data_IF_622026511922
#
_entry.id   IF_622026511922
#
_cell.length_a   1.000
_cell.length_b   1.000
_cell.length_c   1.000
_cell.angle_alpha   90.00
_cell.angle_beta   90.00
_cell.angle_gamma   90.00
#
_symmetry.space_group_name_H-M   'P 1'
#
loop_
_entity.id
_entity.type
_entity.pdbx_description
1 polymer ?
#
# COMPACT_ATOMS: atom_id res chain seq x y z
N UNK A 1 -21.63 33.92 -23.38
CA UNK A 1 -20.86 34.85 -22.78
C UNK A 1 -19.95 33.82 -22.15
N UNK A 2 -19.52 32.54 -22.33
CA UNK A 2 -18.86 31.53 -21.63
C UNK A 2 -17.60 31.90 -21.24
N UNK A 3 -16.63 32.35 -22.26
CA UNK A 3 -15.18 32.94 -22.60
C UNK A 3 -14.26 33.36 -21.65
N UNK A 4 -14.71 34.18 -20.82
CA UNK A 4 -13.84 34.92 -19.60
C UNK A 4 -13.36 34.20 -18.60
N UNK A 5 -14.20 33.45 -18.01
CA UNK A 5 -13.37 32.12 -17.04
C UNK A 5 -11.97 31.27 -17.37
N UNK A 6 -11.97 30.90 -19.05
CA UNK A 6 -11.41 30.06 -19.39
C UNK A 6 -9.90 30.87 -19.17
N UNK A 7 -10.12 32.18 -19.78
CA UNK A 7 -8.59 33.41 -19.78
C UNK A 7 -7.98 33.57 -18.67
N UNK A 8 -8.55 33.67 -17.38
CA UNK A 8 -8.44 33.72 -16.03
C UNK A 8 -7.32 33.23 -15.41
N UNK A 9 -7.89 31.74 -16.03
CA UNK A 9 -7.00 30.77 -15.07
C UNK A 9 -5.74 30.13 -16.15
N UNK A 10 -6.04 30.87 -17.18
CA UNK A 10 -4.94 30.09 -17.99
C UNK A 10 -3.44 32.11 -17.80
N UNK A 11 -3.73 33.10 -17.45
CA UNK A 11 -3.27 33.81 -16.59
C UNK A 11 -2.46 33.57 -15.37
N UNK A 12 -3.57 33.11 -14.57
CA UNK A 12 -2.78 32.30 -13.38
C UNK A 12 -1.43 31.83 -13.26
N UNK A 13 -1.33 30.29 -14.16
CA UNK A 13 -1.50 29.39 -14.74
C UNK A 13 0.49 29.58 -14.92
N UNK A 14 0.40 31.06 -16.09
CA UNK A 14 1.56 31.66 -16.79
C UNK A 14 2.14 32.47 -15.45
N UNK A 15 1.16 33.12 -14.60
CA UNK A 15 2.47 34.21 -13.62
C UNK A 15 3.04 33.32 -12.80
N UNK A 16 2.46 31.50 -12.29
CA UNK A 16 2.72 31.08 -11.85
C UNK A 16 4.37 30.41 -12.20
N UNK A 17 4.67 30.16 -13.67
CA UNK A 17 5.81 29.50 -14.32
C UNK A 17 7.04 30.04 -14.35
N UNK A 18 6.46 31.71 -14.39
CA UNK A 18 7.55 32.67 -14.79
C UNK A 18 8.55 33.15 -12.74
N UNK A 19 7.75 33.32 -11.94
CA UNK A 19 8.11 32.87 -10.47
C UNK A 19 8.64 31.99 -10.19
N UNK A 20 8.58 30.55 -10.60
CA UNK A 20 9.78 29.67 -10.70
C UNK A 20 10.91 29.79 -11.83
N UNK A 21 10.96 30.07 -12.83
CA UNK A 21 11.98 30.40 -13.45
C UNK A 21 12.74 31.07 -13.17
N UNK A 22 12.94 32.02 -12.36
CA UNK A 22 13.75 33.24 -12.17
C UNK A 22 14.73 32.93 -10.72
N UNK A 23 14.92 32.17 -10.45
CA UNK A 23 15.68 31.38 -9.49
C UNK A 23 16.42 29.78 -9.36
N UNK A 24 17.21 29.80 -10.94
CA UNK A 24 17.88 28.27 -11.58
C UNK A 24 18.90 28.74 -12.24
N UNK A 25 20.05 29.25 -11.71
CA UNK A 25 20.96 29.41 -13.29
C UNK A 25 21.90 28.16 -12.93
N UNK A 26 22.18 27.29 -13.67
CA UNK A 26 23.13 26.09 -14.18
C UNK A 26 23.67 25.43 -13.18
N UNK A 27 24.43 24.34 -14.00
CA UNK A 27 23.96 22.93 -13.67
C UNK A 27 25.48 22.03 -13.51
N UNK A 28 24.65 20.59 -13.13
CA UNK A 28 25.96 19.49 -12.96
C UNK A 28 25.26 17.80 -13.52
N UNK A 29 25.44 17.32 -14.63
CA UNK A 29 25.13 16.01 -14.92
C UNK A 29 25.26 14.66 -14.22
N UNK A 30 24.50 14.20 -14.04
CA UNK A 30 24.57 12.59 -13.74
C UNK A 30 23.56 12.14 -14.11
N UNK A 31 23.56 11.17 -15.48
CA UNK A 31 22.55 9.48 -16.01
C UNK A 31 21.65 9.36 -14.40
N UNK A 32 20.75 8.97 -14.32
CA UNK A 32 20.01 7.53 -14.31
C UNK A 32 18.20 7.91 -14.35
N UNK A 33 17.25 6.95 -14.90
CA UNK A 33 16.21 7.38 -14.79
C UNK A 33 15.14 6.95 -13.86
N UNK A 34 13.81 8.42 -13.76
CA UNK A 34 12.73 7.79 -13.51
C UNK A 34 12.24 6.48 -12.19
N UNK A 35 11.88 7.04 -11.01
CA UNK A 35 10.16 6.97 -10.16
C UNK A 35 9.79 6.42 -9.62
N UNK A 36 10.28 5.85 -8.01
CA UNK A 36 9.86 5.73 -7.26
C UNK A 36 8.62 5.88 -6.97
N UNK A 37 7.49 5.58 -7.39
CA UNK A 37 5.92 6.01 -6.77
C UNK A 37 5.65 5.26 -5.49
N UNK A 38 6.24 5.77 -4.53
CA UNK A 38 5.39 5.68 -3.07
C UNK A 38 3.80 5.81 -2.82
N UNK A 39 3.09 5.08 -2.82
CA UNK A 39 1.82 5.68 -2.19
C UNK A 39 2.04 6.11 -0.85
N UNK A 40 2.04 7.40 -0.62
CA UNK A 40 1.65 8.12 0.52
C UNK A 40 0.48 7.37 1.25
N UNK A 41 1.01 6.65 2.18
CA UNK A 41 -0.07 6.62 3.37
C UNK A 41 0.57 7.19 4.53
N UNK A 42 0.19 8.40 4.86
CA UNK A 42 0.65 9.49 5.87
C UNK A 42 -0.71 8.95 6.69
N UNK A 43 -0.01 7.89 7.88
CA UNK A 43 -0.81 8.10 8.72
C UNK A 43 0.47 8.40 9.83
N UNK A 44 0.45 9.91 10.35
CA UNK A 44 0.89 9.92 11.59
C UNK A 44 0.47 9.75 13.04
N UNK A 45 0.70 8.81 13.51
CA UNK A 45 0.47 8.50 15.03
C UNK A 45 0.69 9.56 15.87
N UNK A 46 -0.10 10.72 16.28
CA UNK A 46 -0.05 11.67 17.69
C UNK A 46 0.60 11.72 18.44
N UNK A 47 2.21 12.09 18.83
CA UNK A 47 3.58 11.77 19.71
C UNK A 47 2.02 12.79 20.74
N UNK A 48 1.36 11.46 21.75
CA UNK A 48 1.44 11.80 23.48
C UNK A 48 0.11 11.45 23.71
N UNK A 49 -0.26 9.23 23.23
CA UNK A 49 -0.40 9.46 24.76
C UNK A 49 0.21 7.55 25.21
N UNK A 50 0.46 8.05 26.74
CA UNK A 50 1.13 6.81 27.36
C UNK A 50 0.18 5.75 27.49
N UNK A 51 -1.05 5.19 26.93
CA UNK A 51 -1.23 3.81 26.65
C UNK A 51 -0.76 2.77 26.29
N UNK A 52 -0.66 1.77 27.30
CA UNK A 52 0.31 0.44 27.10
C UNK A 52 -0.77 -0.30 26.03
N UNK A 53 -0.65 0.49 24.74
CA UNK A 53 -1.22 -0.75 23.62
C UNK A 53 -0.14 -1.22 23.35
N UNK A 54 -0.33 -2.44 23.47
CA UNK A 54 0.84 -3.32 23.20
C UNK A 54 1.43 -3.78 21.63
N UNK A 55 2.40 -3.18 21.09
CA UNK A 55 2.78 -3.08 19.90
C UNK A 55 2.71 -4.28 19.02
N UNK A 56 2.76 -4.26 17.91
CA UNK A 56 2.42 -5.60 17.21
C UNK A 56 3.27 -6.23 17.34
N UNK A 57 4.68 -4.93 16.78
CA UNK A 57 6.47 -5.65 16.98
C UNK A 57 6.58 -6.24 17.97
N UNK A 58 6.52 -5.71 19.33
CA UNK A 58 6.73 -6.68 20.69
C UNK A 58 5.75 -8.02 20.70
N UNK A 59 5.20 -8.60 19.86
CA UNK A 59 3.85 -9.36 20.25
C UNK A 59 4.67 -10.55 19.31
N UNK A 60 4.87 -10.08 17.45
CA UNK A 60 4.97 -11.07 16.25
C UNK A 60 6.16 -10.56 15.89
N UNK A 61 6.63 -11.60 14.76
CA UNK A 61 7.67 -11.39 14.27
C UNK A 61 7.46 -10.71 12.47
N UNK A 62 8.08 -9.86 12.50
CA UNK A 62 8.70 -9.28 11.46
C UNK A 62 8.87 -10.57 10.31
N UNK A 63 8.45 -11.10 8.97
CA UNK A 63 8.21 -11.49 8.39
C UNK A 63 8.23 -11.00 6.95
N UNK A 64 9.19 -11.22 5.96
CA UNK A 64 9.01 -10.89 4.42
C UNK A 64 9.51 -11.98 3.36
N UNK A 65 8.69 -11.83 2.39
CA UNK A 65 7.86 -12.48 1.36
C UNK A 65 8.34 -11.56 0.07
N UNK A 66 8.44 -12.50 -1.21
CA UNK A 66 8.29 -12.19 -2.20
C UNK A 66 7.39 -12.89 -3.13
N UNK A 67 6.22 -11.91 -3.35
CA UNK A 67 5.03 -12.26 -4.15
C UNK A 67 4.88 -12.26 -5.63
N UNK A 68 4.30 -12.89 -6.87
CA UNK A 68 4.24 -12.27 -7.73
C UNK A 68 3.05 -11.17 -7.51
N UNK A 69 3.24 -10.12 -8.72
CA UNK A 69 2.61 -8.92 -9.21
C UNK A 69 0.66 -9.02 -8.41
N UNK A 70 0.37 -10.37 -9.08
CA UNK A 70 -0.99 -10.33 -9.06
C UNK A 70 -1.25 -10.93 -7.78
N UNK A 71 -0.84 -11.92 -7.25
CA UNK A 71 -1.09 -11.97 -5.84
C UNK A 71 -0.82 -11.05 -5.02
N UNK A 72 0.05 -10.32 -5.26
CA UNK A 72 -0.07 -8.88 -3.97
C UNK A 72 -1.15 -8.06 -4.24
N UNK A 73 -1.75 -7.82 -5.60
CA UNK A 73 -2.14 -6.97 -5.94
C UNK A 73 -4.29 -7.55 -5.31
N UNK A 74 -3.87 -9.11 -5.96
CA UNK A 74 -5.15 -9.52 -4.79
C UNK A 74 -5.41 -9.86 -3.50
N UNK A 75 -3.78 -9.95 -2.84
CA UNK A 75 -4.85 -9.20 -1.37
C UNK A 75 -4.70 -8.14 -1.15
N UNK A 76 -4.28 -7.42 -1.48
CA UNK A 76 -4.70 -6.08 -1.66
C UNK A 76 -6.02 -5.41 -1.58
N UNK A 77 -6.50 -6.33 -2.35
CA UNK A 77 -8.12 -6.05 -2.98
C UNK A 77 -8.86 -6.70 -1.75
N UNK A 78 -8.97 -7.88 -1.48
CA UNK A 78 -9.08 -8.74 -0.63
C UNK A 78 -9.37 -8.56 0.85
N UNK A 79 -7.85 -7.94 1.32
CA UNK A 79 -7.95 -6.77 2.79
C UNK A 79 -8.83 -6.03 2.85
N UNK A 80 -9.30 -5.01 1.52
CA UNK A 80 -10.09 -3.68 1.44
C UNK A 80 -11.74 -4.27 1.51
N UNK A 81 -11.77 -5.30 0.84
CA UNK A 81 -12.93 -5.94 0.69
C UNK A 81 -13.86 -6.31 1.96
N UNK A 82 -13.22 -7.49 2.57
CA UNK A 82 -13.07 -7.85 3.92
C UNK A 82 -13.38 -6.67 5.03
N UNK A 83 -12.22 -5.41 4.91
CA UNK A 83 -11.81 -4.63 6.00
C UNK A 83 -13.64 -3.90 5.99
N UNK A 84 -13.73 -3.37 5.07
CA UNK A 84 -14.81 -2.78 4.93
C UNK A 84 -16.14 -3.52 5.02
N UNK A 85 -16.32 -4.80 4.72
CA UNK A 85 -17.32 -5.50 5.38
C UNK A 85 -17.24 -6.08 6.62
N UNK A 86 -16.52 -5.73 7.38
CA UNK A 86 -15.82 -6.10 9.01
C UNK A 86 -16.18 -5.17 9.99
N UNK A 87 -15.95 -3.57 9.14
CA UNK A 87 -15.95 -2.04 9.43
C UNK A 87 -17.74 -1.83 9.42
N UNK A 88 -18.34 -2.67 8.30
CA UNK A 88 -19.56 -2.11 8.47
C UNK A 88 -20.49 -3.06 9.35
N UNK A 89 -19.98 -4.45 9.86
CA UNK A 89 -21.03 -5.54 10.44
C UNK A 89 -20.54 -4.92 11.72
N UNK A 90 -19.50 -4.71 13.05
CA UNK A 90 -18.55 -4.88 13.60
C UNK A 90 -18.43 -3.65 14.13
N UNK A 91 -18.65 -2.22 13.24
CA UNK A 91 -17.71 -1.23 13.89
C UNK A 91 -16.65 -0.81 14.13
N UNK A 92 -15.99 -1.60 13.35
CA UNK A 92 -14.05 -1.80 14.36
C UNK A 92 -13.36 -2.16 13.16
N UNK A 93 -12.01 -1.70 13.46
CA UNK A 93 -11.38 -1.63 11.99
C UNK A 93 -10.32 -3.32 12.16
N UNK A 94 -10.21 -3.68 10.49
CA UNK A 94 -9.98 -4.94 11.07
C UNK A 94 -8.03 -4.78 10.61
N UNK A 95 -7.05 -4.31 11.46
CA UNK A 95 -5.90 -3.99 11.45
C UNK A 95 -5.02 -5.28 10.14
N UNK A 96 -4.68 -4.91 9.33
CA UNK A 96 -3.67 -5.35 8.50
C UNK A 96 -2.52 -6.32 8.75
N UNK A 97 -1.90 -5.69 9.79
CA UNK A 97 -0.54 -6.48 11.10
C UNK A 97 -1.04 -7.51 12.16
N UNK A 98 -2.28 -6.93 12.82
CA UNK A 98 -2.45 -7.65 13.72
C UNK A 98 -3.48 -9.14 13.58
N UNK A 99 -4.50 -8.45 12.55
CA UNK A 99 -5.43 -9.53 12.29
C UNK A 99 -5.42 -10.01 10.62
N UNK A 100 -5.55 -9.23 10.17
CA UNK A 100 -5.72 -9.90 8.49
C UNK A 100 -4.38 -10.85 7.98
N UNK A 101 -2.83 -10.55 8.12
CA UNK A 101 -2.07 -11.00 7.69
C UNK A 101 -1.96 -12.73 8.30
N UNK A 102 -1.87 -12.25 10.04
CA UNK A 102 -2.14 -13.70 10.70
C UNK A 102 -3.03 -14.81 10.15
N UNK A 103 -4.54 -14.16 10.12
CA UNK A 103 -5.39 -15.37 9.55
C UNK A 103 -5.11 -15.42 8.49
N UNK A 104 -4.53 -14.76 7.36
CA UNK A 104 -4.10 -15.29 5.89
C UNK A 104 -3.25 -16.66 6.12
N UNK A 105 -2.04 -16.11 6.73
CA UNK A 105 -1.32 -17.54 7.44
C UNK A 105 -2.06 -18.62 7.73
N UNK A 106 -2.42 -18.75 9.11
CA UNK A 106 -3.29 -19.56 9.59
C UNK A 106 -4.32 -20.67 8.76
N UNK A 107 -4.87 -19.57 7.88
CA UNK A 107 -6.01 -20.77 6.44
C UNK A 107 -4.89 -21.25 5.50
N UNK A 108 -3.63 -20.47 5.51
CA UNK A 108 -2.75 -21.26 4.33
C UNK A 108 -1.89 -22.24 5.17
N UNK A 109 -1.86 -22.80 6.24
CA UNK A 109 -0.90 -23.44 7.17
C UNK A 109 -2.23 -24.43 7.04
N UNK A 110 -3.70 -24.51 7.49
CA UNK A 110 -4.48 -24.99 7.73
C UNK A 110 -4.25 -26.24 6.14
N UNK A 111 -5.08 -25.59 5.28
CA UNK A 111 -5.06 -25.71 3.90
C UNK A 111 -3.37 -26.58 3.54
N UNK A 112 -2.33 -26.53 3.87
CA UNK A 112 -1.27 -27.45 3.94
C UNK A 112 -1.32 -28.35 4.80
N UNK A 113 -1.53 -28.30 6.21
CA UNK A 113 -1.71 -29.39 7.25
C UNK A 113 -2.12 -30.66 6.65
N UNK A 114 -2.68 -31.06 5.78
CA UNK A 114 -3.73 -32.18 5.00
C UNK A 114 -2.93 -32.30 4.10
N UNK A 115 -1.83 -31.68 3.39
CA UNK A 115 -1.27 -32.30 2.13
C UNK A 115 -0.09 -32.89 2.01
N UNK A 116 0.03 -34.00 1.75
CA UNK A 116 1.22 -34.53 1.59
C UNK A 116 1.87 -34.42 0.25
N UNK A 117 3.70 -34.63 0.50
CA UNK A 117 4.19 -34.20 -0.77
C UNK A 117 4.02 -34.33 -2.00
N UNK A 118 2.96 -35.20 -2.38
CA UNK A 118 2.60 -35.43 -3.82
C UNK A 118 1.52 -34.22 -3.92
N UNK A 119 0.36 -34.00 -3.28
CA UNK A 119 -0.59 -33.01 -3.09
C UNK A 119 0.15 -31.30 -3.08
N UNK A 120 1.47 -31.17 -2.67
CA UNK A 120 2.02 -29.53 -2.96
C UNK A 120 2.51 -29.89 -3.92
N UNK A 121 3.44 -31.07 -4.69
CA UNK A 121 3.77 -31.26 -5.85
C UNK A 121 2.57 -30.65 -6.98
N UNK A 122 1.53 -31.03 -7.29
CA UNK A 122 0.22 -30.77 -7.74
C UNK A 122 0.02 -29.48 -7.60
N UNK A 123 0.14 -29.06 -6.48
CA UNK A 123 -0.38 -27.60 -6.10
C UNK A 123 0.65 -26.59 -7.14
N UNK A 124 1.87 -27.02 -6.99
CA UNK A 124 3.37 -25.93 -7.40
C UNK A 124 2.89 -26.37 -9.12
N UNK A 125 2.93 -27.36 -9.48
CA UNK A 125 2.52 -27.10 -10.81
C UNK A 125 0.83 -26.26 -11.05
N UNK A 126 0.08 -25.90 -10.80
CA UNK A 126 -0.69 -25.83 -11.04
C UNK A 126 -0.58 -24.02 -11.08
N UNK A 127 0.39 -23.46 -10.54
CA UNK A 127 0.98 -22.12 -9.87
C UNK A 127 1.65 -21.64 -11.12
N UNK A 128 1.03 -21.17 -12.14
CA UNK A 128 2.14 -19.91 -13.23
C UNK A 128 2.80 -18.85 -12.70
N UNK A 129 3.85 -19.43 -12.68
CA UNK A 129 5.46 -18.52 -12.53
C UNK A 129 5.48 -17.40 -13.61
#
# INVERSE_FOLDING_TARGET
>A
MSDDRAARLSEKRNQSREKAQSQASKPSETDKPEQTDKPSETDEPDENDETNTERVKDEQVGTYFYLPEDQRDELRYRYKMLSAEYEREFGEDLEKNRHFYPLLVEYGLDGLDSADAHDVQEMLEGLDY
#
